data_IF_649528375474
#
_entry.id   IF_649528375474
#
_cell.length_a   1.000
_cell.length_b   1.000
_cell.length_c   1.000
_cell.angle_alpha   90.00
_cell.angle_beta   90.00
_cell.angle_gamma   90.00
#
_symmetry.space_group_name_H-M   'P 1'
#
loop_
_entity.id
_entity.type
_entity.pdbx_description
1 polymer ?
#
# COMPACT_ATOMS: atom_id res chain seq x y z
N UNK A 1 12.93 2.95 -4.89
CA UNK A 1 12.54 2.25 -3.95
C UNK A 1 11.83 0.65 -3.96
N UNK A 2 12.50 -0.14 -3.65
CA UNK A 2 12.51 -1.30 -3.81
C UNK A 2 11.03 -1.87 -3.01
N UNK A 3 10.11 -2.67 -4.19
CA UNK A 3 8.82 -3.60 -3.54
C UNK A 3 9.50 -4.78 -3.06
N UNK A 4 9.20 -4.79 -1.74
CA UNK A 4 9.45 -6.21 -0.68
C UNK A 4 8.40 -7.10 -0.99
N UNK A 5 8.20 -7.72 -1.98
CA UNK A 5 6.78 -8.90 -2.41
C UNK A 5 7.69 -9.98 -0.84
N UNK A 6 6.56 -9.95 0.16
CA UNK A 6 6.50 -10.74 1.06
C UNK A 6 6.19 -12.55 0.87
N UNK A 7 7.13 -13.45 0.97
CA UNK A 7 6.26 -14.69 0.98
C UNK A 7 7.26 -15.56 2.22
N UNK A 8 6.85 -16.49 2.74
CA UNK A 8 7.52 -17.61 3.37
C UNK A 8 8.16 -18.39 2.09
N UNK A 9 9.82 -18.62 2.31
CA UNK A 9 10.29 -19.50 1.55
C UNK A 9 10.46 -20.90 2.00
N UNK A 10 9.87 -21.83 1.17
CA UNK A 10 10.22 -22.85 1.20
C UNK A 10 11.39 -23.88 0.55
N UNK A 11 12.54 -23.98 0.91
CA UNK A 11 13.57 -24.18 0.12
C UNK A 11 13.81 -24.92 -1.29
N UNK A 12 13.44 -25.51 -2.04
CA UNK A 12 13.80 -26.73 -3.27
C UNK A 12 14.95 -26.17 -4.06
N UNK A 13 15.77 -26.76 -4.01
CA UNK A 13 17.49 -26.54 -4.73
C UNK A 13 16.81 -27.44 -5.82
N UNK A 14 16.31 -26.70 -7.25
CA UNK A 14 16.55 -27.51 -8.46
C UNK A 14 17.92 -26.74 -9.27
N UNK A 15 18.88 -27.62 -9.68
CA UNK A 15 19.69 -27.20 -10.80
C UNK A 15 19.05 -26.98 -12.25
N UNK A 16 18.72 -25.73 -12.50
CA UNK A 16 18.21 -25.27 -13.70
C UNK A 16 19.94 -25.16 -14.49
N UNK A 17 19.90 -25.42 -16.12
CA UNK A 17 21.27 -24.89 -16.95
C UNK A 17 20.82 -23.46 -17.51
N UNK A 18 21.94 -22.84 -17.74
CA UNK A 18 21.84 -21.22 -18.41
C UNK A 18 21.00 -21.68 -19.96
N UNK A 19 19.88 -21.23 -19.83
CA UNK A 19 19.59 -20.86 -21.20
C UNK A 19 19.69 -18.84 -21.39
N UNK A 20 21.01 -19.40 -22.43
CA UNK A 20 21.05 -17.18 -22.83
C UNK A 20 20.15 -17.26 -23.71
N UNK A 21 18.67 -17.10 -23.38
CA UNK A 21 18.07 -16.27 -24.82
C UNK A 21 18.35 -14.75 -24.33
N UNK A 22 19.02 -14.10 -25.26
CA UNK A 22 18.86 -12.54 -25.99
C UNK A 22 17.31 -12.24 -26.11
N UNK A 23 16.75 -11.66 -24.82
CA UNK A 23 15.51 -10.83 -24.74
C UNK A 23 15.89 -9.85 -25.05
N UNK A 24 15.55 -9.56 -26.68
CA UNK A 24 15.85 -7.54 -26.83
C UNK A 24 15.03 -7.39 -25.59
N UNK A 25 15.47 -6.43 -24.62
CA UNK A 25 14.95 -5.32 -23.76
C UNK A 25 14.45 -4.43 -24.68
N UNK A 26 12.97 -4.38 -24.12
CA UNK A 26 12.33 -3.02 -24.91
C UNK A 26 13.08 -1.92 -23.92
N UNK A 27 12.41 -0.47 -24.63
CA UNK A 27 13.19 0.65 -24.24
C UNK A 27 12.09 1.89 -24.34
N UNK A 28 12.43 3.07 -23.81
CA UNK A 28 11.78 4.26 -24.67
C UNK A 28 10.31 4.22 -24.36
N UNK A 29 10.33 3.55 -22.74
CA UNK A 29 8.14 3.30 -22.69
C UNK A 29 7.59 2.36 -23.01
N UNK A 30 8.33 1.56 -23.72
CA UNK A 30 7.60 0.65 -24.61
C UNK A 30 7.46 -0.59 -24.04
N UNK A 31 8.28 -0.80 -22.96
CA UNK A 31 8.29 -2.07 -21.94
C UNK A 31 6.78 -2.61 -21.50
N UNK A 32 6.62 -4.24 -22.34
CA UNK A 32 5.19 -3.93 -21.14
C UNK A 32 5.65 -4.91 -20.06
N UNK A 33 3.89 -5.44 -19.70
CA UNK A 33 4.10 -5.99 -18.14
C UNK A 33 4.92 -7.48 -18.09
N UNK A 34 5.69 -7.31 -17.18
CA UNK A 34 7.01 -8.55 -17.57
C UNK A 34 7.84 -8.87 -18.17
N UNK A 35 7.80 -7.49 -18.71
CA UNK A 35 9.07 -7.57 -20.28
C UNK A 35 10.39 -6.81 -19.28
N UNK A 36 11.55 -7.67 -19.50
CA UNK A 36 13.04 -6.70 -19.03
C UNK A 36 12.92 -5.59 -19.28
N UNK A 37 13.32 -4.73 -18.16
CA UNK A 37 13.43 -3.68 -18.01
C UNK A 37 14.97 -3.22 -17.33
N UNK A 38 15.93 -1.97 -17.69
CA UNK A 38 16.38 -1.15 -16.76
C UNK A 38 15.71 -0.57 -15.63
N UNK A 39 15.25 0.50 -15.96
CA UNK A 39 14.45 1.64 -15.45
C UNK A 39 13.02 1.78 -15.72
N UNK A 40 12.17 2.12 -14.75
CA UNK A 40 10.92 2.48 -14.69
C UNK A 40 10.30 3.31 -16.09
N UNK A 41 11.38 4.05 -16.65
CA UNK A 41 11.26 4.91 -18.16
C UNK A 41 11.24 4.33 -19.32
N UNK A 42 11.32 2.45 -18.79
CA UNK A 42 11.24 1.66 -20.23
C UNK A 42 9.70 1.32 -20.08
N UNK A 43 9.15 1.38 -19.18
CA UNK A 43 8.11 0.75 -18.51
C UNK A 43 6.97 1.78 -19.37
N UNK A 44 6.13 1.42 -20.08
CA UNK A 44 4.69 2.01 -20.40
C UNK A 44 3.81 2.07 -18.97
N UNK A 45 3.30 3.40 -19.05
CA UNK A 45 2.49 4.15 -17.86
C UNK A 45 1.60 3.28 -17.18
N UNK A 46 1.75 3.55 -15.87
CA UNK A 46 1.13 2.35 -14.85
C UNK A 46 2.17 1.48 -14.47
N UNK A 47 2.93 1.08 -14.80
CA UNK A 47 3.86 0.32 -14.42
C UNK A 47 5.65 0.85 -14.12
N UNK A 48 6.27 0.05 -13.39
CA UNK A 48 7.28 0.51 -12.65
C UNK A 48 8.49 -0.81 -12.96
N UNK A 49 10.22 -0.59 -13.17
CA UNK A 49 11.30 -1.28 -13.01
C UNK A 49 11.56 -1.95 -11.96
N UNK A 50 11.20 -2.91 -11.63
CA UNK A 50 11.98 -3.47 -10.69
C UNK A 50 12.42 -5.10 -10.64
N UNK A 51 13.09 -5.74 -9.34
CA UNK A 51 12.98 -7.27 -9.70
C UNK A 51 12.22 -7.40 -8.31
N UNK A 52 11.58 -8.71 -8.14
CA UNK A 52 11.24 -9.44 -6.91
C UNK A 52 12.13 -10.12 -6.18
N UNK A 53 12.91 -9.73 -5.62
CA UNK A 53 14.66 -10.44 -4.83
C UNK A 53 13.53 -12.05 -4.44
N UNK A 54 12.30 -11.86 -3.81
CA UNK A 54 11.69 -13.28 -2.97
C UNK A 54 11.93 -14.10 -3.53
N UNK A 55 11.44 -14.34 -5.35
CA UNK A 55 11.58 -15.58 -6.28
C UNK A 55 13.06 -15.72 -6.29
N UNK A 56 14.01 -15.28 -5.67
CA UNK A 56 15.36 -15.42 -6.14
C UNK A 56 16.03 -14.77 -7.36
N UNK A 57 14.82 -14.33 -8.78
CA UNK A 57 15.02 -13.84 -9.62
C UNK A 57 15.34 -12.23 -9.43
N UNK A 58 16.88 -11.88 -9.74
CA UNK A 58 17.27 -10.70 -9.87
C UNK A 58 17.04 -9.74 -11.25
N UNK A 59 16.74 -10.24 -12.35
CA UNK A 59 15.88 -9.54 -13.68
C UNK A 59 14.96 -8.57 -13.16
N UNK A 60 15.59 -7.45 -13.51
CA UNK A 60 14.73 -6.37 -13.58
C UNK A 60 13.05 -6.21 -14.32
N UNK A 61 11.75 -6.58 -14.41
CA UNK A 61 10.64 -6.82 -15.22
C UNK A 61 10.06 -5.11 -14.63
N UNK A 62 9.05 -5.33 -16.00
CA UNK A 62 8.06 -4.45 -15.54
C UNK A 62 6.91 -4.68 -14.63
N UNK A 63 6.26 -4.11 -13.69
CA UNK A 63 5.65 -4.33 -12.69
C UNK A 63 4.60 -3.39 -12.66
N UNK A 64 3.02 -3.64 -12.20
CA UNK A 64 1.93 -2.86 -12.04
C UNK A 64 2.20 -2.16 -10.52
N UNK A 65 2.20 -0.84 -10.68
CA UNK A 65 2.04 -0.16 -9.32
C UNK A 65 0.70 0.95 -9.00
N UNK A 66 -0.37 0.82 -10.52
CA UNK A 66 -1.35 1.84 -10.73
C UNK A 66 -2.08 0.54 -10.94
N UNK A 67 -3.53 0.61 -10.22
CA UNK A 67 -4.33 -0.63 -10.62
C UNK A 67 -5.45 1.03 -11.78
N UNK A 68 -6.63 -0.33 -11.92
CA UNK A 68 -7.50 0.21 -13.16
C UNK A 68 -8.41 0.26 -12.20
N UNK A 69 -9.05 1.87 -12.62
CA UNK A 69 -10.08 1.64 -11.63
C UNK A 69 -11.10 0.92 -12.16
N UNK A 70 -11.93 0.38 -11.49
CA UNK A 70 -13.53 -0.48 -11.81
C UNK A 70 -14.10 0.88 -12.36
N UNK A 71 -14.61 1.35 -12.01
CA UNK A 71 -16.33 2.38 -12.40
C UNK A 71 -15.49 2.91 -13.82
N UNK A 72 -14.27 3.20 -14.18
CA UNK A 72 -14.44 3.49 -15.63
C UNK A 72 -14.68 2.76 -16.69
N UNK A 73 -14.13 0.95 -16.28
CA UNK A 73 -14.62 -0.01 -16.98
C UNK A 73 -16.08 -0.19 -17.11
N UNK A 74 -16.95 -0.56 -16.09
CA UNK A 74 -18.09 -0.01 -16.50
C UNK A 74 -18.64 1.13 -15.17
N UNK A 75 -19.34 2.06 -15.73
CA UNK A 75 -19.81 2.68 -14.55
C UNK A 75 -21.31 2.52 -14.44
N UNK A 76 -22.16 3.20 -13.26
CA UNK A 76 -23.41 2.95 -12.90
C UNK A 76 -23.83 1.45 -12.50
N UNK A 77 -22.42 0.96 -11.59
CA UNK A 77 -23.10 -0.23 -11.03
C UNK A 77 -23.39 -0.15 -9.17
N UNK A 78 -24.14 -1.02 -8.47
CA UNK A 78 -24.46 -0.47 -7.28
C UNK A 78 -22.86 -0.83 -6.70
N UNK A 79 -22.54 -0.33 -5.58
CA UNK A 79 -20.73 -0.45 -4.73
C UNK A 79 -20.74 -1.94 -4.78
N UNK A 80 -21.27 -2.88 -4.18
CA UNK A 80 -21.33 -4.40 -3.99
C UNK A 80 -21.07 -5.45 -5.20
N UNK A 81 -21.10 -4.42 -6.14
CA UNK A 81 -20.94 -5.23 -7.88
C UNK A 81 -19.38 -4.91 -8.54
N UNK A 82 -19.21 -4.14 -7.72
CA UNK A 82 -17.12 -3.90 -8.14
C UNK A 82 -16.05 -4.45 -6.83
N UNK A 83 -15.12 -5.09 -7.75
CA UNK A 83 -13.82 -5.50 -6.41
C UNK A 83 -13.03 -4.03 -6.51
N UNK A 84 -13.06 -3.96 -5.18
CA UNK A 84 -12.33 -3.03 -5.01
C UNK A 84 -10.74 -3.51 -4.00
N UNK A 85 -10.05 -2.67 -4.96
CA UNK A 85 -8.84 -3.14 -4.20
C UNK A 85 -8.57 -2.45 -2.54
N UNK A 86 -7.73 -3.17 -1.63
CA UNK A 86 -7.68 -3.09 -0.35
C UNK A 86 -6.51 -2.96 0.15
N UNK A 87 -5.87 -2.44 0.93
CA UNK A 87 -4.47 -2.77 1.69
C UNK A 87 -5.16 -2.36 3.34
N UNK A 88 -4.04 -3.55 4.00
CA UNK A 88 -3.98 -4.05 5.51
C UNK A 88 -3.45 -3.15 6.16
N UNK A 89 -3.86 -2.48 7.11
CA UNK A 89 -3.28 -1.52 7.79
C UNK A 89 -2.23 -0.63 7.26
N UNK A 90 -3.30 0.06 6.20
CA UNK A 90 -2.96 1.00 5.14
C UNK A 90 -1.70 1.64 5.82
N UNK A 91 -1.78 2.40 6.94
CA UNK A 91 -0.99 3.67 7.83
C UNK A 91 0.63 2.86 8.10
N UNK A 92 1.05 1.49 8.20
CA UNK A 92 1.60 0.83 8.64
C UNK A 92 3.07 1.31 7.52
N UNK A 93 3.50 1.62 7.52
CA UNK A 93 4.51 2.62 6.07
C UNK A 93 5.94 1.81 6.55
N UNK A 94 6.65 1.35 6.14
CA UNK A 94 7.95 1.10 6.00
C UNK A 94 8.88 2.30 5.37
N UNK A 95 9.42 2.76 6.80
CA UNK A 95 10.74 4.00 6.71
C UNK A 95 9.91 5.55 6.92
N UNK A 96 8.64 5.33 6.90
CA UNK A 96 8.36 6.40 7.69
C UNK A 96 8.67 7.16 8.88
N UNK A 97 8.95 8.17 9.21
CA UNK A 97 9.64 9.23 10.18
C UNK A 97 8.13 8.96 11.55
N UNK A 98 9.62 8.33 12.80
CA UNK A 98 8.13 8.42 14.14
C UNK A 98 8.48 9.73 14.69
N UNK A 99 7.15 9.62 15.53
CA UNK A 99 6.83 11.09 15.98
C UNK A 99 7.33 10.66 17.56
N UNK A 100 7.57 8.97 18.01
CA UNK A 100 7.80 8.83 19.34
C UNK A 100 8.96 7.71 19.82
N UNK A 101 9.88 8.02 19.10
CA UNK A 101 10.81 7.39 19.00
C UNK A 101 10.85 6.14 17.94
N UNK A 102 11.95 5.23 18.72
CA UNK A 102 12.20 4.04 17.68
C UNK A 102 10.79 3.04 17.32
N UNK A 103 10.40 2.46 16.26
CA UNK A 103 9.61 1.63 15.67
C UNK A 103 9.68 0.31 15.34
N UNK A 104 9.08 -0.83 16.14
CA UNK A 104 9.47 -2.12 16.60
C UNK A 104 8.22 -2.60 16.45
N UNK A 105 8.02 -2.25 15.26
CA UNK A 105 6.37 -3.62 14.75
C UNK A 105 6.88 -3.81 12.95
N UNK A 106 5.38 -5.07 12.64
CA UNK A 106 5.23 -5.36 11.58
C UNK A 106 4.95 -3.88 10.43
N UNK A 107 5.47 -4.36 9.36
CA UNK A 107 5.27 -2.91 8.50
C UNK A 107 4.52 -3.83 7.40
N UNK A 108 2.79 -3.12 6.59
CA UNK A 108 2.38 -3.71 5.91
C UNK A 108 2.34 -3.26 4.20
N UNK A 109 2.95 -1.78 4.18
CA UNK A 109 2.77 -1.03 3.07
C UNK A 109 4.43 -0.22 2.80
N UNK A 110 4.92 -0.03 1.40
CA UNK A 110 5.62 0.83 0.77
C UNK A 110 5.57 2.18 0.45
N UNK A 111 4.12 2.07 0.31
CA UNK A 111 3.94 3.33 -0.30
C UNK A 111 2.67 4.16 0.57
N UNK A 112 2.96 5.60 0.83
CA UNK A 112 2.13 6.69 1.55
C UNK A 112 0.67 6.46 1.16
N UNK A 113 -0.27 7.11 2.10
CA UNK A 113 -1.78 6.91 1.80
C UNK A 113 -2.17 7.31 1.13
N UNK A 114 -1.56 8.91 0.93
CA UNK A 114 -1.98 9.68 -0.69
C UNK A 114 -1.20 8.64 -1.79
N UNK A 115 0.18 7.88 -1.80
CA UNK A 115 0.26 7.72 -2.99
C UNK A 115 -0.74 6.06 -3.05
N UNK A 116 -0.79 5.17 -2.48
CA UNK A 116 -1.93 4.65 -2.34
C UNK A 116 -3.10 4.57 -3.50
N UNK A 117 -3.69 6.32 -2.29
CA UNK A 117 -5.01 6.53 -3.06
C UNK A 117 -4.71 6.70 -4.80
N UNK A 118 -3.90 7.40 -5.22
CA UNK A 118 -3.06 7.91 -6.68
C UNK A 118 -3.11 6.41 -7.29
N UNK A 119 -2.68 4.89 -6.38
CA UNK A 119 -2.69 4.23 -7.44
C UNK A 119 -3.53 3.33 -7.45
N UNK A 120 -5.10 4.07 -6.63
CA UNK A 120 -6.35 3.35 -7.11
C UNK A 120 -6.59 2.08 -6.21
N UNK A 121 -6.31 2.17 -4.90
CA UNK A 121 -7.04 1.42 -3.56
C UNK A 121 -7.84 2.96 -3.00
N UNK A 122 -9.20 1.95 -2.64
CA UNK A 122 -10.19 2.09 -2.42
C UNK A 122 -10.80 2.01 -1.08
N UNK A 123 -9.86 1.30 -0.53
CA UNK A 123 -10.30 0.49 0.68
C UNK A 123 -9.09 0.66 1.75
N UNK A 124 -9.23 1.08 3.17
CA UNK A 124 -8.28 0.96 3.83
C UNK A 124 -8.98 0.78 5.24
N UNK A 125 -7.74 -0.30 5.64
CA UNK A 125 -7.63 -0.53 7.42
C UNK A 125 -6.69 0.33 7.83
N UNK A 126 -7.51 0.66 8.98
CA UNK A 126 -7.10 1.98 10.03
C UNK A 126 -7.78 1.03 11.58
N UNK A 127 -6.36 0.85 11.86
CA UNK A 127 -6.48 0.42 13.59
C UNK A 127 -6.14 1.87 14.43
N UNK A 128 -7.67 2.02 14.97
CA UNK A 128 -7.28 3.06 15.76
C UNK A 128 -7.58 3.12 17.28
N UNK A 129 -6.47 3.33 18.29
CA UNK A 129 -6.04 3.22 19.33
C UNK A 129 -6.51 4.47 20.69
N UNK A 130 -6.75 4.84 21.87
CA UNK A 130 -6.46 5.48 22.52
C UNK A 130 -4.75 5.60 22.60
N UNK A 131 -4.30 6.62 22.44
CA UNK A 131 -2.70 6.92 22.30
C UNK A 131 -2.35 8.67 23.09
N UNK A 132 -1.43 8.71 23.77
CA UNK A 132 -1.31 9.92 24.11
C UNK A 132 -1.80 11.15 24.42
N UNK A 133 -3.55 10.90 25.04
CA UNK A 133 -4.02 12.16 25.54
C UNK A 133 -5.30 11.95 23.69
N UNK A 134 -4.49 11.04 22.61
CA UNK A 134 -5.56 11.41 21.25
C UNK A 134 -5.94 9.90 20.65
N UNK A 135 -6.61 10.13 19.40
CA UNK A 135 -6.79 8.40 18.67
C UNK A 135 -5.80 8.29 17.86
N UNK A 136 -4.73 7.39 17.51
CA UNK A 136 -3.78 7.51 16.96
C UNK A 136 -3.63 5.96 16.13
N UNK A 137 -2.73 5.78 15.13
CA UNK A 137 -2.80 4.63 14.35
C UNK A 137 -1.57 3.77 14.73
N UNK A 138 -1.50 2.39 14.96
CA UNK A 138 -0.67 1.73 16.03
C UNK A 138 -1.16 0.57 15.02
N UNK A 139 0.27 -0.32 14.85
CA UNK A 139 0.38 -1.47 14.64
C UNK A 139 0.78 -2.13 15.55
N UNK A 140 -0.39 -3.13 16.94
CA UNK A 140 0.15 -3.68 17.96
C UNK A 140 -0.54 -4.55 18.35
N UNK A 141 -0.67 -4.75 19.83
CA UNK A 141 -1.35 -6.24 20.54
C UNK A 141 -2.10 -5.69 21.48
N UNK A 142 -2.74 -6.35 21.68
CA UNK A 142 -3.41 -6.70 23.06
C UNK A 142 -4.36 -5.29 23.29
N UNK A 143 -4.78 -5.05 22.18
CA UNK A 143 -5.67 -3.52 22.41
C UNK A 143 -5.07 -1.88 22.80
N UNK A 144 -3.87 -2.08 23.51
CA UNK A 144 -2.99 -1.41 23.53
C UNK A 144 -1.87 -0.40 22.82
N UNK A 145 -1.61 0.61 22.05
CA UNK A 145 -0.69 1.38 21.21
C UNK A 145 0.53 1.38 22.62
N UNK A 146 1.56 1.66 21.60
CA UNK A 146 2.88 2.16 22.62
C UNK A 146 3.58 2.86 21.74
N UNK A 147 4.59 3.36 22.34
CA UNK A 147 5.08 4.37 21.70
C UNK A 147 6.17 3.71 20.91
N UNK A 148 6.76 2.05 20.50
CA UNK A 148 7.66 1.63 19.58
C UNK A 148 6.17 0.64 18.42
N UNK A 149 5.34 1.14 18.70
CA UNK A 149 4.29 0.68 17.68
C UNK A 149 3.35 1.29 16.85
N UNK A 150 3.50 3.08 17.47
CA UNK A 150 2.75 3.96 17.68
C UNK A 150 2.93 4.67 16.05
N UNK A 151 2.17 4.83 15.09
CA UNK A 151 3.05 5.19 13.66
C UNK A 151 2.27 6.98 13.81
N UNK A 152 1.16 7.51 13.90
CA UNK A 152 0.66 8.85 13.80
C UNK A 152 -0.48 8.85 14.41
N UNK A 153 -0.96 10.55 14.67
CA UNK A 153 -2.31 10.42 14.92
C UNK A 153 -3.38 10.44 13.73
N UNK A 154 -4.49 9.60 13.93
CA UNK A 154 -5.40 9.17 12.90
C UNK A 154 -5.78 10.57 11.90
N UNK A 155 -5.57 11.29 12.28
CA UNK A 155 -6.49 12.45 12.03
C UNK A 155 -5.58 13.07 10.81
N UNK A 156 -4.04 12.36 10.65
CA UNK A 156 -3.19 13.24 9.37
C UNK A 156 -4.07 11.85 8.73
N UNK A 157 -4.06 11.05 8.95
CA UNK A 157 -4.51 9.60 7.44
C UNK A 157 -5.67 10.03 6.92
N UNK A 158 -6.16 10.56 7.80
CA UNK A 158 -8.06 11.31 7.67
C UNK A 158 -7.70 12.13 6.47
N UNK A 159 -6.99 13.42 6.98
CA UNK A 159 -6.78 14.27 6.00
C UNK A 159 -6.33 14.37 4.83
N UNK A 160 -5.26 13.42 4.41
CA UNK A 160 -4.67 12.74 3.22
C UNK A 160 -6.22 12.13 2.35
N UNK A 161 -7.12 11.60 3.11
CA UNK A 161 -8.10 11.02 2.49
C UNK A 161 -9.13 12.13 2.43
N UNK A 162 -9.42 13.26 2.86
CA UNK A 162 -10.59 14.18 3.03
C UNK A 162 -9.84 14.81 1.85
N UNK A 163 -8.73 15.51 1.75
CA UNK A 163 -7.72 16.51 0.66
C UNK A 163 -8.15 15.36 -1.04
N UNK A 164 -8.31 14.60 -1.10
CA UNK A 164 -7.75 13.22 -2.42
C UNK A 164 -9.58 13.47 -2.79
N UNK A 165 -10.36 12.66 -1.61
CA UNK A 165 -11.95 13.04 -2.17
C UNK A 165 -11.87 14.42 -2.67
N UNK A 166 -11.52 16.05 -2.11
CA UNK A 166 -11.94 17.26 -2.43
C UNK A 166 -11.60 17.24 -4.23
N UNK A 167 -10.27 16.80 -3.85
CA UNK A 167 -10.13 16.82 -5.53
C UNK A 167 -10.63 15.50 -6.25
N UNK A 168 -11.26 14.63 -5.83
CA UNK A 168 -11.67 13.67 -6.77
C UNK A 168 -13.18 13.61 -6.32
N UNK A 169 -14.00 14.35 -6.64
CA UNK A 169 -15.47 14.53 -5.78
C UNK A 169 -16.44 13.11 -6.61
N UNK A 170 -16.14 12.21 -7.38
CA UNK A 170 -16.30 10.82 -8.08
C UNK A 170 -16.11 10.04 -7.20
N UNK A 171 -15.11 9.77 -6.88
CA UNK A 171 -14.27 8.78 -6.40
C UNK A 171 -14.93 8.40 -4.75
N UNK A 172 -14.78 7.52 -4.57
CA UNK A 172 -15.52 6.99 -3.15
C UNK A 172 -14.21 6.03 -2.71
N UNK A 173 -14.21 6.38 -1.17
CA UNK A 173 -13.19 5.00 -0.89
C UNK A 173 -14.05 4.14 0.85
N UNK A 174 -13.58 3.67 1.20
CA UNK A 174 -14.01 2.99 2.24
C UNK A 174 -13.16 2.99 3.30
N UNK A 175 -13.42 3.02 4.43
CA UNK A 175 -12.47 2.91 5.32
C UNK A 175 -12.96 1.74 6.25
N UNK A 176 -12.28 1.05 6.91
CA UNK A 176 -12.40 -0.26 7.78
C UNK A 176 -11.66 0.36 8.96
N UNK A 177 -12.39 0.61 9.72
CA UNK A 177 -11.51 0.93 11.49
C UNK A 177 -11.75 -0.44 12.14
N UNK A 178 -10.56 -0.81 12.52
CA UNK A 178 -10.47 -1.50 13.84
C UNK A 178 -10.41 -0.93 15.25
N UNK A 179 -11.43 -1.03 15.66
CA UNK A 179 -11.78 -0.18 17.30
C UNK A 179 -11.16 -0.68 18.20
N UNK A 180 -10.22 0.27 18.30
CA UNK A 180 -9.75 -0.14 19.98
C UNK A 180 -9.71 0.84 20.78
N UNK A 181 -10.43 1.99 20.67
CA UNK A 181 -10.31 2.81 21.73
C UNK A 181 -11.92 2.91 22.22
N UNK A 182 -11.28 3.27 23.63
CA UNK A 182 -11.79 2.57 24.95
C UNK A 182 -12.54 4.01 25.44
N UNK A 183 -12.19 5.19 25.19
CA UNK A 183 -12.45 6.60 26.24
C UNK A 183 -13.86 6.81 24.54
N UNK A 184 -15.35 7.16 25.59
CA UNK A 184 -16.39 7.71 25.25
C UNK A 184 -16.34 8.71 24.12
N UNK A 185 -16.79 8.22 23.01
CA UNK A 185 -17.20 8.56 21.96
C UNK A 185 -15.83 9.27 20.97
N UNK A 186 -14.14 8.77 21.56
CA UNK A 186 -12.77 9.00 21.04
C UNK A 186 -12.95 9.13 19.73
N UNK A 187 -13.66 7.61 18.86
CA UNK A 187 -13.79 8.04 17.14
C UNK A 187 -14.61 9.30 16.67
N UNK A 188 -15.49 9.53 17.29
CA UNK A 188 -16.44 10.92 16.97
C UNK A 188 -15.70 12.29 16.80
N UNK A 189 -14.76 12.56 17.85
CA UNK A 189 -14.29 13.54 17.44
C UNK A 189 -13.09 13.43 16.36
N UNK A 190 -13.06 12.58 15.65
CA UNK A 190 -12.13 12.57 14.66
C UNK A 190 -13.17 13.28 13.57
N UNK A 191 -14.39 13.16 13.28
CA UNK A 191 -15.16 13.16 12.35
C UNK A 191 -16.03 14.72 12.26
N UNK A 192 -15.45 15.52 13.31
CA UNK A 192 -16.40 16.65 13.85
C UNK A 192 -15.80 17.74 13.93
#
# INVERSE_FOLDING_TARGET
MSAQCCILAAAFLLFRLPYYSDALSCSSGQCQLREVCTSSVDCVGGLFCSSCAADGDTTNTCHRYKATNVTSIRGGLPFNKYSWLTTHNSFSIVGEPSQTGPRVTFYNQEDSVTDQLNNGVRGFMLDMYDFLDDIWLCHSFGGVCYNYTSFEPAINTLKEMEAFLVANPTEIITIFIEDYVTRTQGLTSLFT
#
